data_IF_520910956183
#
_entry.id   IF_520910956183
#
_cell.length_a   1.000
_cell.length_b   1.000
_cell.length_c   1.000
_cell.angle_alpha   90.00
_cell.angle_beta   90.00
_cell.angle_gamma   90.00
#
_symmetry.space_group_name_H-M   'P 1'
#
loop_
_entity.id
_entity.type
_entity.pdbx_description
1 polymer ?
#
# COMPACT_ATOMS: atom_id res chain seq x y z
N UNK A 1 -9.06 -3.60 -11.44
CA UNK A 1 -7.90 -3.16 -12.38
C UNK A 1 -6.67 -3.90 -11.50
N UNK A 2 -6.07 -4.82 -12.46
CA UNK A 2 -4.36 -5.87 -11.68
C UNK A 2 -3.41 -5.35 -12.38
N UNK A 3 -2.23 -5.96 -11.54
CA UNK A 3 -0.87 -4.70 -12.33
C UNK A 3 -0.84 -5.21 -13.73
N UNK A 4 -1.44 -5.90 -14.32
CA UNK A 4 -1.09 -7.07 -16.09
C UNK A 4 -1.88 -5.82 -16.62
N UNK A 5 -2.90 -5.55 -15.96
CA UNK A 5 -4.03 -4.41 -16.57
C UNK A 5 -3.01 -3.03 -16.97
N UNK A 6 -2.85 -2.83 -15.36
CA UNK A 6 -1.99 -1.28 -15.61
C UNK A 6 -1.02 -1.20 -16.53
N UNK A 7 0.07 -2.52 -16.29
CA UNK A 7 0.79 -2.12 -17.66
C UNK A 7 0.78 -2.04 -18.82
N UNK A 8 -0.46 -3.09 -19.06
CA UNK A 8 -0.97 -2.62 -21.06
C UNK A 8 -1.21 -1.12 -21.10
N UNK A 9 -2.06 -1.00 -19.91
CA UNK A 9 -2.91 0.92 -20.53
C UNK A 9 -1.63 1.59 -19.87
N UNK A 10 -0.49 1.46 -19.73
CA UNK A 10 0.75 2.35 -19.41
C UNK A 10 1.63 2.19 -21.03
N UNK A 11 1.49 0.96 -20.80
CA UNK A 11 1.85 0.68 -22.63
C UNK A 11 1.63 1.39 -23.45
N UNK A 12 0.44 1.03 -23.42
CA UNK A 12 -0.93 1.45 -24.60
C UNK A 12 -0.36 3.23 -24.98
N UNK A 13 -0.62 4.09 -23.68
CA UNK A 13 -0.58 5.31 -23.38
C UNK A 13 0.55 5.85 -23.35
N UNK A 14 1.92 5.41 -22.99
CA UNK A 14 2.91 6.22 -23.03
C UNK A 14 4.11 5.71 -24.25
N UNK A 15 3.36 4.50 -24.79
CA UNK A 15 4.06 4.20 -26.41
C UNK A 15 5.74 3.92 -26.19
N UNK A 16 5.52 2.76 -24.82
CA UNK A 16 6.83 2.51 -24.54
C UNK A 16 6.72 1.20 -24.56
N UNK A 17 7.78 -0.06 -24.73
CA UNK A 17 7.55 -1.25 -24.86
C UNK A 17 7.19 -1.81 -23.63
N UNK A 18 6.55 -2.84 -23.31
CA UNK A 18 5.74 -3.27 -22.59
C UNK A 18 7.08 -4.30 -21.46
N UNK A 19 7.96 -4.32 -21.72
CA UNK A 19 9.15 -4.73 -20.99
C UNK A 19 10.01 -3.52 -20.01
N UNK A 20 9.80 -1.84 -20.72
CA UNK A 20 10.22 -1.09 -19.94
C UNK A 20 8.85 -0.59 -19.06
N UNK A 21 7.44 -0.58 -19.69
CA UNK A 21 6.80 -0.44 -18.62
C UNK A 21 6.83 -1.37 -17.63
N UNK A 22 6.62 -2.45 -17.65
CA UNK A 22 6.93 -3.49 -16.39
C UNK A 22 7.66 -2.91 -15.68
N UNK A 23 9.03 -2.53 -15.84
CA UNK A 23 10.24 -1.81 -14.81
C UNK A 23 9.39 -0.69 -14.36
N UNK A 24 8.95 -0.11 -15.00
CA UNK A 24 8.65 1.37 -14.63
C UNK A 24 7.38 1.07 -13.53
N UNK A 25 6.37 0.30 -13.87
CA UNK A 25 5.53 -0.36 -12.38
C UNK A 25 6.19 -1.09 -11.45
N UNK A 26 7.22 -1.66 -11.71
CA UNK A 26 7.72 -2.62 -10.62
C UNK A 26 8.33 -1.24 -9.65
N UNK A 27 9.35 -0.19 -10.44
CA UNK A 27 9.94 0.96 -9.80
C UNK A 27 9.31 1.46 -8.90
N UNK A 28 7.99 1.76 -9.10
CA UNK A 28 6.85 2.84 -8.36
C UNK A 28 6.79 2.23 -7.04
N UNK A 29 6.13 0.52 -7.24
CA UNK A 29 5.54 -0.16 -5.92
C UNK A 29 6.56 -0.57 -5.08
N UNK A 30 7.67 -0.91 -5.86
CA UNK A 30 9.05 -1.20 -4.86
C UNK A 30 9.56 -0.16 -4.12
N UNK A 31 9.65 1.28 -4.92
CA UNK A 31 9.69 2.48 -3.73
C UNK A 31 9.14 2.72 -2.93
N UNK A 32 7.77 2.42 -3.07
CA UNK A 32 6.45 2.70 -1.98
C UNK A 32 7.00 2.05 -0.76
N UNK A 33 7.19 0.64 -0.99
CA UNK A 33 7.04 -0.50 -0.45
C UNK A 33 9.07 -0.27 0.59
N UNK A 34 9.72 0.26 0.09
CA UNK A 34 10.95 0.49 0.67
C UNK A 34 10.97 1.70 1.36
N UNK A 35 10.41 2.34 0.58
CA UNK A 35 9.63 4.24 1.66
C UNK A 35 9.15 3.71 3.14
N UNK A 36 8.03 2.99 2.80
CA UNK A 36 7.30 2.54 4.23
C UNK A 36 7.77 1.37 4.77
N UNK A 37 8.62 0.79 4.77
CA UNK A 37 9.48 0.00 5.39
C UNK A 37 10.49 0.90 6.38
N UNK A 38 10.83 1.81 5.74
CA UNK A 38 11.71 2.57 6.68
C UNK A 38 10.83 3.60 7.19
N UNK A 39 9.65 3.44 7.73
CA UNK A 39 8.80 3.99 8.33
C UNK A 39 8.02 5.55 7.83
N UNK A 40 9.26 5.85 6.94
CA UNK A 40 8.69 6.73 6.27
C UNK A 40 6.65 7.07 5.40
N UNK A 41 6.27 7.72 5.05
CA UNK A 41 4.89 7.77 4.90
C UNK A 41 5.03 8.58 3.20
N UNK A 42 4.08 7.97 2.10
CA UNK A 42 4.28 7.78 1.23
C UNK A 42 3.17 8.98 0.60
N UNK A 43 2.84 10.06 0.45
CA UNK A 43 2.06 10.72 -0.26
C UNK A 43 1.47 11.37 -2.04
N UNK A 44 0.53 10.70 -2.03
CA UNK A 44 0.47 11.00 -3.73
C UNK A 44 -0.88 12.02 -3.96
N UNK A 45 -0.41 13.50 -3.13
CA UNK A 45 -1.20 14.27 -3.57
C UNK A 45 -2.61 14.29 -4.56
N UNK A 46 -3.65 14.92 -4.15
CA UNK A 46 -4.50 14.68 -5.07
C UNK A 46 -5.51 13.35 -4.73
N UNK A 47 -4.81 11.86 -4.71
CA UNK A 47 -4.77 10.63 -4.24
C UNK A 47 -5.39 10.14 -3.31
N UNK A 48 -4.13 9.93 -2.33
CA UNK A 48 -4.41 9.31 -0.81
C UNK A 48 -2.59 9.32 -0.33
N UNK A 49 -2.81 8.31 0.40
CA UNK A 49 -1.43 8.85 1.06
C UNK A 49 -1.70 7.12 1.93
N UNK A 50 -0.29 6.82 2.20
CA UNK A 50 0.26 5.28 2.86
C UNK A 50 1.07 5.86 4.01
N UNK A 51 0.72 5.27 4.95
CA UNK A 51 1.89 5.73 6.28
C UNK A 51 1.93 4.36 7.46
N UNK A 52 2.58 3.95 8.18
CA UNK A 52 2.62 3.04 9.38
C UNK A 52 2.15 2.83 10.26
N UNK A 53 1.13 2.45 10.72
CA UNK A 53 0.53 2.40 11.96
C UNK A 53 1.20 1.84 12.90
N UNK A 54 1.31 2.29 14.39
CA UNK A 54 2.08 1.37 15.24
C UNK A 54 0.70 1.04 16.11
N UNK A 55 1.60 -0.59 16.61
CA UNK A 55 0.49 -1.37 16.95
C UNK A 55 1.27 -1.77 18.44
N UNK A 56 0.95 -1.50 19.70
CA UNK A 56 1.84 -1.91 20.82
C UNK A 56 1.57 -3.50 21.10
N UNK A 57 2.45 -3.86 21.98
CA UNK A 57 2.26 -5.47 22.67
C UNK A 57 0.68 -5.49 23.34
N UNK A 58 0.04 -6.73 23.45
CA UNK A 58 -0.95 -6.91 24.41
C UNK A 58 -1.15 -8.15 24.37
N UNK A 59 -1.69 -8.40 25.24
CA UNK A 59 -2.48 -9.81 25.79
C UNK A 59 -3.85 -10.39 25.24
N UNK A 60 -3.47 -11.07 24.14
CA UNK A 60 -4.52 -11.32 23.64
C UNK A 60 -4.57 -12.81 24.21
N UNK A 61 -6.30 -13.46 23.37
CA UNK A 61 -6.72 -14.78 24.15
C UNK A 61 -6.51 -15.65 22.85
N UNK A 62 -5.95 -16.70 23.05
CA UNK A 62 -5.88 -18.44 22.22
C UNK A 62 -7.38 -18.80 21.93
N UNK A 63 -8.35 -18.62 20.57
CA UNK A 63 -9.59 -18.72 20.96
C UNK A 63 -9.60 -20.87 20.76
N UNK A 64 -8.64 -20.89 20.49
CA UNK A 64 -8.86 -22.38 20.51
C UNK A 64 -8.30 -23.55 22.39
N UNK A 65 -7.52 -22.47 22.86
CA UNK A 65 -7.29 -22.96 24.33
C UNK A 65 -7.53 -22.27 25.79
N UNK A 66 -7.89 -21.02 25.22
CA UNK A 66 -8.12 -19.62 25.88
C UNK A 66 -7.36 -19.80 27.04
N UNK A 67 -5.90 -19.79 26.70
CA UNK A 67 -4.80 -18.71 27.36
C UNK A 67 -4.39 -18.03 27.11
N UNK A 68 -3.74 -16.61 27.87
CA UNK A 68 -3.11 -15.33 27.47
C UNK A 68 -2.22 -15.61 26.59
N UNK A 69 -1.88 -15.13 25.40
CA UNK A 69 -0.49 -14.99 24.69
C UNK A 69 -0.39 -13.67 24.39
N UNK A 70 0.99 -13.39 24.70
CA UNK A 70 0.99 -12.22 24.45
C UNK A 70 1.67 -11.65 23.19
N UNK A 71 0.81 -10.75 22.64
CA UNK A 71 1.06 -10.32 21.16
C UNK A 71 2.12 -9.45 21.21
N UNK A 72 3.16 -9.46 20.08
CA UNK A 72 4.23 -8.53 19.94
C UNK A 72 3.74 -7.32 19.27
N UNK A 73 4.47 -6.03 19.53
CA UNK A 73 4.39 -4.88 18.73
C UNK A 73 4.57 -5.03 17.47
N UNK A 74 3.58 -4.74 16.47
CA UNK A 74 3.93 -4.63 15.22
C UNK A 74 3.46 -2.88 14.09
N UNK A 75 4.18 -3.20 13.35
CA UNK A 75 3.54 -2.14 12.12
C UNK A 75 2.83 -2.75 11.02
N UNK A 76 1.81 -2.03 10.90
CA UNK A 76 1.02 -2.32 9.51
C UNK A 76 1.14 -1.17 8.76
N UNK A 77 1.34 -1.03 7.23
CA UNK A 77 0.81 0.05 6.38
C UNK A 77 -0.72 0.32 6.09
N UNK A 78 -0.85 1.53 6.26
CA UNK A 78 -2.30 2.04 6.49
C UNK A 78 -2.68 2.82 5.08
N UNK A 79 -3.55 2.98 4.31
CA UNK A 79 -4.27 3.62 3.26
C UNK A 79 -5.06 4.99 3.58
N UNK A 80 -4.99 6.31 3.85
CA UNK A 80 -5.93 7.15 3.53
C UNK A 80 -6.40 7.66 2.32
N UNK A 81 -7.62 7.49 2.05
CA UNK A 81 -8.17 8.27 0.70
C UNK A 81 -7.94 9.74 0.86
N UNK A 82 -7.44 10.17 -0.01
CA UNK A 82 -7.58 11.34 -0.49
C UNK A 82 -8.76 12.32 -1.14
N UNK A 83 -8.99 13.64 -0.42
CA UNK A 83 -10.15 13.82 -0.39
C UNK A 83 -11.01 14.31 -2.02
N UNK A 84 -10.06 14.60 -3.36
CA UNK A 84 -10.33 14.21 -4.31
C UNK A 84 -10.73 13.23 -4.80
N UNK A 85 -10.05 11.75 -4.42
CA UNK A 85 -10.42 10.13 -4.70
C UNK A 85 -11.70 10.18 -4.17
N UNK A 86 -11.87 10.68 -3.02
CA UNK A 86 -13.44 10.48 -2.35
C UNK A 86 -14.28 10.84 -2.78
N UNK A 87 -14.52 12.13 -3.64
CA UNK A 87 -15.17 12.64 -4.46
C UNK A 87 -15.39 12.06 -5.65
N UNK A 88 -14.75 11.71 -6.13
CA UNK A 88 -14.36 11.24 -7.98
C UNK A 88 -15.15 9.69 -7.67
N UNK A 89 -15.69 9.07 -6.26
CA UNK A 89 -16.16 7.75 -6.31
C UNK A 89 -17.30 7.97 -5.18
N UNK A 90 -17.63 9.02 -4.55
CA UNK A 90 -18.66 9.27 -4.12
C UNK A 90 -19.60 10.68 -4.55
N UNK A 91 -20.02 9.98 -5.63
CA UNK A 91 -20.68 11.38 -6.48
C UNK A 91 -22.31 11.57 -6.29
#
# INVERSE_FOLDING_TARGET
MNKLELIAMLNKECRISRKETAIIVDLFFDSMSKTLAKGERVEIRGLCSFYNKEYESYKGRNPKTGERVQVAPKKLPFFKCGKELKERVDY
#
